data_IF_584968162304
#
_entry.id   IF_584968162304
#
_cell.length_a   1.000
_cell.length_b   1.000
_cell.length_c   1.000
_cell.angle_alpha   90.00
_cell.angle_beta   90.00
_cell.angle_gamma   90.00
#
_symmetry.space_group_name_H-M   'P 1'
#
loop_
_entity.id
_entity.type
_entity.pdbx_description
1 polymer ?
#
# COMPACT_ATOMS: atom_id res chain seq x y z
N UNK A 1 -11.66 -14.81 -5.85
CA UNK A 1 -11.80 -13.14 -6.48
C UNK A 1 -12.33 -11.97 -5.09
N UNK A 2 -11.72 -11.04 -5.13
CA UNK A 2 -12.30 -10.25 -4.20
C UNK A 2 -13.02 -9.24 -4.72
N UNK A 3 -14.13 -8.96 -3.54
CA UNK A 3 -15.20 -8.09 -4.02
C UNK A 3 -15.35 -7.30 -2.49
N UNK A 4 -15.14 -5.76 -2.99
CA UNK A 4 -15.54 -4.83 -1.38
C UNK A 4 -15.65 -3.34 -2.24
N UNK A 5 -15.41 -2.63 -0.92
CA UNK A 5 -15.42 -1.08 -1.46
C UNK A 5 -13.90 -0.31 -1.14
N UNK A 6 -13.76 0.15 -1.91
CA UNK A 6 -12.60 0.98 -2.51
C UNK A 6 -12.26 2.32 -2.06
N UNK A 7 -11.92 2.87 -1.51
CA UNK A 7 -10.95 4.36 -1.17
C UNK A 7 -9.83 4.83 -1.63
N UNK A 8 -9.83 5.64 -2.18
CA UNK A 8 -9.05 6.42 -2.51
C UNK A 8 -8.49 7.35 -1.94
N UNK A 9 -6.74 7.00 -1.76
CA UNK A 9 -6.40 8.65 -0.50
C UNK A 9 -5.25 8.91 -1.21
N UNK A 10 -5.26 10.33 -1.30
CA UNK A 10 -4.65 11.38 -2.11
C UNK A 10 -4.28 12.12 -0.83
N UNK A 11 -4.28 12.48 0.31
CA UNK A 11 -3.65 13.42 0.88
C UNK A 11 -2.01 12.96 1.13
N UNK A 12 -1.54 13.36 0.77
CA UNK A 12 0.32 13.06 0.81
C UNK A 12 0.87 12.92 1.81
N UNK A 13 0.23 13.35 3.45
CA UNK A 13 0.70 13.09 4.56
C UNK A 13 0.14 11.58 4.74
N UNK A 14 -0.91 11.26 4.52
CA UNK A 14 -1.33 10.11 4.43
C UNK A 14 -0.87 8.65 3.97
N UNK A 15 -0.88 9.64 2.43
CA UNK A 15 -0.24 8.24 1.47
C UNK A 15 1.17 7.77 1.78
N UNK A 16 2.04 9.30 2.37
CA UNK A 16 3.61 8.79 2.79
C UNK A 16 3.26 7.77 4.07
N UNK A 17 2.34 8.25 4.92
CA UNK A 17 2.31 7.35 6.14
C UNK A 17 2.66 5.79 5.90
N UNK A 18 1.02 5.78 4.66
CA UNK A 18 0.64 4.22 4.65
C UNK A 18 1.79 3.68 3.98
N UNK A 19 2.37 4.34 2.90
CA UNK A 19 3.37 3.97 1.78
C UNK A 19 4.59 3.57 2.61
N UNK A 20 5.29 4.29 4.15
CA UNK A 20 5.99 3.69 4.48
C UNK A 20 6.25 2.58 6.10
N UNK A 21 4.94 2.38 6.26
CA UNK A 21 4.30 1.43 6.79
C UNK A 21 4.60 0.31 5.53
N UNK A 22 3.66 0.09 4.64
CA UNK A 22 4.04 -0.98 3.99
C UNK A 22 5.31 -1.24 3.25
N UNK A 23 6.16 -0.42 2.88
CA UNK A 23 7.71 -0.93 2.85
C UNK A 23 8.61 -1.29 3.23
N UNK A 24 8.37 -0.83 4.83
CA UNK A 24 8.83 -1.27 5.88
C UNK A 24 8.75 -3.29 6.51
N UNK A 25 7.71 -3.70 5.26
CA UNK A 25 7.14 -5.63 5.60
C UNK A 25 8.22 -6.06 4.52
N UNK A 26 8.85 -5.19 3.70
CA UNK A 26 9.85 -5.74 2.83
C UNK A 26 11.38 -5.24 3.05
N UNK A 27 11.28 -3.64 3.74
CA UNK A 27 12.46 -3.65 3.53
C UNK A 27 13.05 -3.27 4.60
N UNK A 28 14.30 -3.51 5.57
CA UNK A 28 15.06 -3.37 6.85
C UNK A 28 14.79 -1.95 6.93
N UNK A 29 15.20 -1.26 5.98
CA UNK A 29 15.28 0.11 6.21
C UNK A 29 14.83 1.04 4.63
N UNK A 30 14.24 2.15 4.96
CA UNK A 30 13.91 2.84 4.06
C UNK A 30 15.21 3.81 2.96
N UNK A 31 16.53 3.31 3.59
CA UNK A 31 17.56 4.18 3.18
C UNK A 31 18.19 3.60 1.66
N UNK A 32 17.58 2.30 1.21
CA UNK A 32 17.91 1.95 0.22
C UNK A 32 17.26 2.63 -1.02
N UNK A 33 17.78 2.75 -2.12
CA UNK A 33 17.70 3.30 -3.41
C UNK A 33 16.18 3.12 -3.53
N UNK A 34 15.90 1.93 -3.66
CA UNK A 34 14.41 1.49 -3.99
C UNK A 34 13.65 1.79 -3.23
N UNK A 35 13.23 1.53 -2.00
CA UNK A 35 12.63 1.70 -0.84
C UNK A 35 12.41 3.63 -0.95
N UNK A 36 13.14 4.77 -1.50
CA UNK A 36 13.21 5.88 -1.78
C UNK A 36 12.35 6.06 -3.05
N UNK A 37 12.94 5.99 -3.68
CA UNK A 37 12.14 5.51 -5.34
C UNK A 37 10.42 5.11 -5.24
N UNK A 38 10.48 3.86 -4.50
CA UNK A 38 8.90 3.85 -4.58
C UNK A 38 8.30 4.55 -3.51
N UNK A 39 8.84 5.01 -2.40
CA UNK A 39 7.73 6.44 -1.82
C UNK A 39 7.73 7.60 -1.75
N UNK A 40 8.74 8.22 -2.52
CA UNK A 40 8.65 9.72 -3.60
C UNK A 40 7.75 9.06 -4.87
N UNK A 41 7.73 8.34 -5.31
CA UNK A 41 6.97 8.52 -6.50
C UNK A 41 5.15 7.76 -6.55
N UNK A 42 5.36 7.49 -4.85
CA UNK A 42 4.05 6.94 -4.63
C UNK A 42 2.90 8.17 -4.35
N UNK A 43 1.87 8.65 -5.12
CA UNK A 43 1.10 9.87 -4.77
C UNK A 43 -0.40 9.48 -4.48
N UNK A 44 -0.36 8.13 -4.01
CA UNK A 44 -1.83 7.59 -3.97
C UNK A 44 -1.93 6.16 -3.27
N UNK A 45 -2.74 5.94 -2.67
CA UNK A 45 -3.11 4.53 -2.20
C UNK A 45 -4.38 4.14 -2.16
N UNK A 46 -4.73 2.91 -2.62
CA UNK A 46 -5.68 2.53 -2.91
C UNK A 46 -5.82 1.88 -1.80
N UNK A 47 -7.26 1.67 -0.80
CA UNK A 47 -7.40 0.81 -0.17
C UNK A 47 -8.77 0.19 -0.14
N UNK A 48 -8.62 -0.91 -0.13
CA UNK A 48 -9.74 -2.29 -0.60
C UNK A 48 -10.20 -2.63 1.05
N UNK A 49 -11.49 -2.54 1.13
CA UNK A 49 -12.06 -3.46 2.54
C UNK A 49 -12.57 -4.33 1.77
N UNK A 50 -12.33 -5.76 1.73
CA UNK A 50 -12.67 -6.59 1.54
C UNK A 50 -14.12 -6.71 1.54
N UNK A 51 -15.39 -7.25 1.18
CA UNK A 51 -16.86 -7.86 1.97
C UNK A 51 -17.16 -9.31 1.76
N UNK A 52 -16.22 -9.75 0.98
CA UNK A 52 -16.10 -11.22 -0.03
C UNK A 52 -14.54 -11.29 -0.59
N UNK A 53 -14.00 -12.52 -0.28
CA UNK A 53 -12.89 -12.76 -0.71
C UNK A 53 -12.63 -14.25 -0.85
N UNK A 54 -12.51 -14.88 -2.15
CA UNK A 54 -12.48 -16.21 -2.35
C UNK A 54 -10.81 -16.75 -2.03
N UNK A 55 -10.66 -18.25 -0.92
CA UNK A 55 -9.72 -18.42 -0.76
C UNK A 55 -9.51 -19.30 -1.49
N UNK A 56 -8.22 -19.71 -2.24
CA UNK A 56 -8.24 -20.85 -3.74
C UNK A 56 -7.43 -21.52 -2.47
N UNK A 57 -7.31 -23.13 -2.34
CA UNK A 57 -6.74 -23.80 -1.95
C UNK A 57 -6.33 -24.71 -2.93
N UNK A 58 -5.15 -24.72 -2.75
CA UNK A 58 -4.60 -25.99 -3.95
C UNK A 58 -3.82 -27.24 -3.40
#
# INVERSE_FOLDING_TARGET
MIQGNANLILESSKVKTIAKKILLRYFKTLDNKSAKELLDDTNCVIEIIPEKFSVWNY
#
